data_IF_272544110148
#
_entry.id   IF_272544110148
#
_cell.length_a   1.000
_cell.length_b   1.000
_cell.length_c   1.000
_cell.angle_alpha   90.00
_cell.angle_beta   90.00
_cell.angle_gamma   90.00
#
_symmetry.space_group_name_H-M   'P 1'
#
loop_
_entity.id
_entity.type
_entity.pdbx_description
1 polymer ?
#
# COMPACT_ATOMS: atom_id res chain seq x y z
N UNK A 1 -12.21 48.32 -40.74
CA UNK A 1 -13.31 47.04 -40.52
C UNK A 1 -12.07 46.47 -39.34
N UNK A 2 -12.85 46.79 -38.36
CA UNK A 2 -12.14 46.68 -36.89
C UNK A 2 -13.41 45.35 -36.19
N UNK A 3 -11.78 44.17 -35.81
CA UNK A 3 -12.55 43.16 -34.81
C UNK A 3 -12.45 43.26 -34.07
N UNK A 4 -13.14 43.57 -33.10
CA UNK A 4 -13.04 43.27 -31.55
C UNK A 4 -12.79 41.72 -30.99
N UNK A 5 -11.77 41.48 -30.42
CA UNK A 5 -11.40 40.19 -29.90
C UNK A 5 -11.84 40.58 -28.57
N UNK A 6 -12.98 40.22 -27.97
CA UNK A 6 -13.10 39.89 -26.56
C UNK A 6 -12.48 38.84 -25.96
N UNK A 7 -11.36 39.54 -25.09
CA UNK A 7 -10.40 38.33 -23.73
C UNK A 7 -11.44 37.60 -22.82
N UNK A 8 -11.67 36.69 -22.80
CA UNK A 8 -12.55 35.58 -21.83
C UNK A 8 -11.39 35.64 -20.93
N UNK A 9 -11.36 36.33 -19.46
CA UNK A 9 -10.93 35.56 -18.60
C UNK A 9 -11.28 34.20 -18.12
N UNK A 10 -10.53 33.90 -18.28
CA UNK A 10 -10.44 32.17 -17.53
C UNK A 10 -10.41 32.02 -16.10
N UNK A 11 -11.21 32.06 -15.34
CA UNK A 11 -11.51 31.85 -13.76
C UNK A 11 -10.49 30.83 -13.88
N UNK A 12 -9.27 31.59 -12.71
CA UNK A 12 -8.49 30.78 -12.10
C UNK A 12 -9.32 30.11 -10.90
N UNK A 13 -9.99 28.83 -10.94
CA UNK A 13 -9.96 27.89 -10.12
C UNK A 13 -9.08 27.51 -9.04
N UNK A 14 -8.54 27.93 -7.81
CA UNK A 14 -7.72 27.75 -6.84
C UNK A 14 -7.76 26.04 -6.63
N UNK A 15 -6.18 25.61 -7.15
CA UNK A 15 -6.10 24.63 -6.57
C UNK A 15 -5.45 24.51 -5.21
N UNK A 16 -6.00 24.14 -4.01
CA UNK A 16 -6.17 24.56 -2.63
C UNK A 16 -5.04 23.37 -3.24
N UNK A 17 -3.65 24.27 -2.34
CA UNK A 17 -2.53 23.29 -2.11
C UNK A 17 -3.04 22.11 -1.05
N UNK A 18 -2.35 20.76 -1.32
CA UNK A 18 -2.38 19.57 -0.17
C UNK A 18 -2.04 19.84 0.44
N UNK A 19 -2.67 19.80 1.57
CA UNK A 19 -2.20 20.29 3.14
C UNK A 19 -1.36 19.42 3.49
N UNK A 20 0.05 19.81 3.97
CA UNK A 20 0.96 19.86 4.59
C UNK A 20 0.83 18.61 5.69
N UNK A 21 0.63 17.12 5.63
CA UNK A 21 0.39 16.37 6.40
C UNK A 21 1.71 16.47 7.45
N UNK A 22 1.58 16.39 8.91
CA UNK A 22 2.68 16.42 9.64
C UNK A 22 2.35 14.55 9.82
N UNK A 23 3.67 14.57 9.52
CA UNK A 23 4.22 13.15 9.92
C UNK A 23 5.19 12.99 10.72
N UNK A 24 5.04 13.75 11.93
CA UNK A 24 5.97 13.96 13.20
C UNK A 24 5.17 12.80 13.95
N UNK A 25 3.53 12.34 14.23
CA UNK A 25 3.20 11.43 15.00
C UNK A 25 3.89 10.28 14.24
N UNK A 26 4.01 9.95 13.19
CA UNK A 26 4.28 8.52 12.40
C UNK A 26 5.61 8.47 12.88
N UNK A 27 6.60 8.87 13.49
CA UNK A 27 7.79 8.65 13.94
C UNK A 27 7.88 8.70 15.28
N UNK A 28 6.57 9.06 16.12
CA UNK A 28 6.91 8.70 17.73
C UNK A 28 5.94 7.83 18.04
N UNK A 29 5.14 6.84 16.96
CA UNK A 29 4.26 6.23 16.96
C UNK A 29 5.22 4.61 17.74
N UNK A 30 5.09 4.27 18.71
CA UNK A 30 5.12 2.94 19.14
C UNK A 30 4.83 1.63 18.59
N UNK A 31 5.68 0.85 17.48
CA UNK A 31 5.20 0.09 16.57
C UNK A 31 5.01 -1.81 17.41
N UNK A 32 6.01 -1.63 18.31
CA UNK A 32 6.05 -2.77 19.05
C UNK A 32 4.43 -3.28 19.96
N UNK A 33 3.92 -1.61 20.28
CA UNK A 33 2.40 -2.25 21.27
C UNK A 33 1.53 -0.99 20.31
N UNK A 34 0.90 -1.39 19.26
CA UNK A 34 0.52 -0.26 18.69
C UNK A 34 -1.10 -0.19 18.92
N UNK A 35 -1.56 -1.23 20.04
CA UNK A 35 -2.89 -1.71 20.61
C UNK A 35 -3.27 -0.65 21.94
N UNK A 36 -2.29 -0.49 22.36
CA UNK A 36 -2.16 0.34 23.59
C UNK A 36 -1.85 1.44 23.22
N UNK A 37 -1.22 2.34 22.46
CA UNK A 37 -1.57 3.82 21.85
C UNK A 37 -2.50 3.86 21.56
N UNK A 38 -2.91 2.87 20.85
CA UNK A 38 -4.66 3.35 20.08
C UNK A 38 -5.60 3.49 21.41
N UNK A 39 -5.18 2.40 22.31
CA UNK A 39 -6.35 2.16 23.42
C UNK A 39 -6.02 3.36 24.28
N UNK A 40 -4.83 3.89 24.62
CA UNK A 40 -4.51 5.45 25.17
C UNK A 40 -5.09 6.20 24.71
N UNK A 41 -5.22 6.72 23.53
CA UNK A 41 -5.52 7.88 22.68
C UNK A 41 -7.20 7.76 22.65
N UNK A 42 -7.86 6.38 22.51
CA UNK A 42 -9.27 6.16 22.95
C UNK A 42 -9.47 6.35 24.23
N UNK A 43 -8.48 6.10 25.18
CA UNK A 43 -8.91 6.83 26.93
C UNK A 43 -9.26 8.21 26.66
N UNK A 44 -8.48 8.78 26.32
CA UNK A 44 -8.06 10.40 26.12
C UNK A 44 -9.57 10.95 25.68
N UNK A 45 -10.20 10.20 24.36
CA UNK A 45 -10.82 10.62 23.82
C UNK A 45 -12.34 10.46 24.70
N UNK A 46 -12.59 9.56 25.69
CA UNK A 46 -13.59 8.88 26.18
C UNK A 46 -13.34 9.99 27.74
N UNK A 47 -12.36 10.49 28.30
CA UNK A 47 -12.68 10.96 29.45
C UNK A 47 -13.00 12.03 29.56
N UNK A 48 -13.13 12.56 28.46
CA UNK A 48 -13.69 14.18 28.28
C UNK A 48 -14.67 14.39 28.74
N UNK A 49 -16.00 13.22 28.55
CA UNK A 49 -17.08 13.29 28.51
C UNK A 49 -18.01 12.94 30.01
N UNK A 50 -17.43 13.04 31.46
CA UNK A 50 -18.41 12.75 32.36
C UNK A 50 -18.92 13.81 33.15
N UNK A 51 -19.52 14.73 32.96
CA UNK A 51 -20.04 15.59 33.75
C UNK A 51 -21.15 16.22 33.11
N UNK A 52 -22.97 15.39 33.41
CA UNK A 52 -24.05 15.91 33.96
C UNK A 52 -25.08 14.61 33.87
N UNK A 53 -25.64 14.52 34.92
CA UNK A 53 -27.18 15.05 35.26
C UNK A 53 -27.90 14.08 36.40
N UNK A 54 -28.41 14.71 36.83
CA UNK A 54 -29.28 13.84 37.84
C UNK A 54 -30.69 13.56 37.38
N UNK A 55 -31.12 12.39 38.05
CA UNK A 55 -32.39 12.33 38.63
C UNK A 55 -33.71 12.30 38.17
N UNK A 56 -34.42 11.15 37.73
CA UNK A 56 -35.76 10.63 37.91
C UNK A 56 -36.65 9.70 37.19
N UNK A 57 -37.48 8.47 37.76
CA UNK A 57 -38.48 7.51 37.55
C UNK A 57 -38.30 6.05 37.03
N UNK A 58 -38.70 5.33 37.64
CA UNK A 58 -37.55 4.24 37.55
C UNK A 58 -38.60 3.08 36.26
N UNK A 59 -39.81 3.43 35.60
CA UNK A 59 -40.25 2.78 34.40
C UNK A 59 -39.99 3.11 32.90
N UNK A 60 -39.85 4.91 33.21
CA UNK A 60 -39.35 5.55 32.12
C UNK A 60 -37.85 5.10 32.01
N UNK A 61 -36.99 5.08 32.79
CA UNK A 61 -35.37 4.84 32.93
C UNK A 61 -35.40 3.79 32.44
N UNK A 62 -36.00 2.15 32.50
CA UNK A 62 -35.54 1.18 31.54
C UNK A 62 -35.56 1.18 30.04
N UNK A 63 -37.10 2.06 29.53
CA UNK A 63 -36.78 1.51 28.25
C UNK A 63 -35.85 3.15 27.96
N UNK A 64 -35.29 3.92 28.37
CA UNK A 64 -34.59 5.17 28.31
C UNK A 64 -32.92 4.92 28.47
N UNK A 65 -32.67 3.85 29.48
CA UNK A 65 -31.34 3.00 29.74
C UNK A 65 -31.17 2.57 28.59
N UNK A 66 -32.04 1.84 28.26
CA UNK A 66 -31.58 0.26 26.77
C UNK A 66 -31.26 1.53 25.61
N UNK A 67 -32.36 2.66 25.30
CA UNK A 67 -31.63 3.37 24.18
C UNK A 67 -30.70 4.30 23.94
N UNK A 68 -30.07 5.01 25.42
CA UNK A 68 -28.94 5.34 26.13
C UNK A 68 -27.76 4.16 25.81
N UNK A 69 -27.79 3.30 26.39
CA UNK A 69 -26.87 2.21 26.07
C UNK A 69 -26.73 2.13 24.02
N UNK A 70 -27.58 1.65 23.80
CA UNK A 70 -27.64 1.29 22.35
C UNK A 70 -26.73 2.67 21.44
N UNK A 71 -27.41 3.87 21.67
CA UNK A 71 -26.97 5.33 21.20
C UNK A 71 -25.48 5.25 21.80
N UNK A 72 -25.17 4.69 22.94
CA UNK A 72 -23.53 4.85 23.38
C UNK A 72 -22.74 3.71 22.62
N UNK A 73 -23.09 2.52 22.03
CA UNK A 73 -22.94 1.54 21.64
C UNK A 73 -22.67 2.09 19.99
N UNK A 74 -23.87 2.75 19.19
CA UNK A 74 -23.31 3.12 18.08
C UNK A 74 -22.55 4.27 17.88
N UNK A 75 -21.90 5.04 19.22
CA UNK A 75 -21.35 6.13 18.96
C UNK A 75 -19.45 5.42 19.32
N UNK A 76 -19.92 4.49 20.45
CA UNK A 76 -18.59 3.47 20.11
C UNK A 76 -17.94 2.65 19.04
N UNK A 77 -18.90 2.50 18.23
CA UNK A 77 -18.79 1.88 17.09
C UNK A 77 -18.00 2.55 16.24
N UNK A 78 -18.74 3.85 15.75
CA UNK A 78 -18.71 5.12 15.10
C UNK A 78 -17.28 5.52 14.95
N UNK A 79 -16.34 5.39 16.46
CA UNK A 79 -15.44 6.04 16.77
C UNK A 79 -14.50 4.86 16.43
N UNK A 80 -14.65 3.39 16.56
CA UNK A 80 -13.76 1.88 16.38
C UNK A 80 -13.77 2.48 14.28
N UNK A 81 -14.50 2.61 14.28
CA UNK A 81 -14.51 2.68 12.72
C UNK A 81 -13.74 3.51 11.98
N UNK A 82 -14.16 4.90 12.68
CA UNK A 82 -13.01 6.33 12.24
C UNK A 82 -11.67 5.90 12.39
N UNK A 83 -11.39 5.66 13.73
CA UNK A 83 -10.06 4.99 13.80
C UNK A 83 -9.42 4.20 13.22
N UNK A 84 -10.26 2.86 12.52
CA UNK A 84 -9.85 1.87 12.13
C UNK A 84 -9.01 2.80 10.57
N UNK A 85 -10.29 3.63 9.98
CA UNK A 85 -9.90 4.13 8.60
C UNK A 85 -8.66 4.53 8.82
N UNK A 86 -8.49 5.98 9.82
CA UNK A 86 -7.48 6.49 10.26
C UNK A 86 -6.45 5.82 10.23
N UNK A 87 -6.04 4.71 10.43
CA UNK A 87 -5.24 3.38 11.08
C UNK A 87 -4.82 3.07 9.26
N UNK A 88 -5.49 3.10 9.00
CA UNK A 88 -5.92 2.07 7.74
C UNK A 88 -5.21 3.37 6.12
N UNK A 89 -5.08 4.69 6.64
CA UNK A 89 -5.19 5.77 5.66
C UNK A 89 -3.53 6.23 5.99
N UNK A 90 -2.62 6.03 7.57
CA UNK A 90 -1.87 6.07 7.95
C UNK A 90 -0.92 4.67 7.37
N UNK A 91 -1.25 3.60 7.32
CA UNK A 91 -0.59 2.57 6.86
C UNK A 91 -0.20 2.36 5.27
N UNK A 92 -1.10 3.03 4.87
CA UNK A 92 -0.78 2.96 3.14
C UNK A 92 0.00 4.89 2.91
N UNK A 93 0.00 5.58 3.43
CA UNK A 93 0.75 6.33 3.34
C UNK A 93 2.42 6.20 3.68
N UNK A 94 2.63 5.16 4.60
CA UNK A 94 3.72 4.85 4.71
C UNK A 94 4.53 3.57 3.86
N UNK A 95 3.27 2.74 3.47
CA UNK A 95 3.89 1.95 2.39
C UNK A 95 4.30 2.72 0.81
N UNK A 96 3.76 4.02 0.77
CA UNK A 96 3.90 4.64 -0.42
C UNK A 96 5.11 5.70 -0.51
N UNK A 97 5.47 6.08 1.20
CA UNK A 97 6.69 7.01 1.28
C UNK A 97 7.93 6.42 0.88
N UNK A 98 8.55 6.74 0.13
CA UNK A 98 10.09 6.08 -0.63
C UNK A 98 11.09 5.73 0.57
N UNK A 99 10.93 6.58 1.78
CA UNK A 99 11.52 7.14 3.17
C UNK A 99 11.20 5.83 4.44
N UNK A 100 10.31 5.17 3.95
CA UNK A 100 9.56 4.44 5.12
C UNK A 100 10.77 3.25 5.36
N UNK A 101 11.59 3.21 6.52
CA UNK A 101 12.94 2.36 7.03
C UNK A 101 12.27 0.43 6.81
N UNK A 102 13.07 -0.19 6.64
CA UNK A 102 12.39 -1.66 6.06
C UNK A 102 11.88 -2.27 7.21
N UNK A 103 12.29 -2.21 8.63
CA UNK A 103 11.45 -2.82 9.85
C UNK A 103 10.42 -2.69 9.77
N UNK A 104 9.16 -0.93 9.48
CA UNK A 104 8.18 -0.45 9.32
C UNK A 104 7.88 -1.38 8.28
N UNK A 105 8.11 -1.50 7.26
CA UNK A 105 7.52 -2.15 5.73
C UNK A 105 7.38 -3.48 6.11
N UNK A 106 8.30 -4.33 7.06
CA UNK A 106 8.02 -5.84 7.31
C UNK A 106 7.18 -5.74 8.44
N UNK A 107 7.12 -4.85 9.10
CA UNK A 107 5.36 -4.87 10.54
C UNK A 107 4.44 -4.49 9.76
N UNK A 108 4.31 -3.44 8.70
CA UNK A 108 3.16 -3.05 7.74
C UNK A 108 2.66 -4.38 6.80
N UNK A 109 3.33 -5.68 6.64
CA UNK A 109 2.90 -6.72 6.24
C UNK A 109 1.77 -7.53 6.38
N UNK A 110 1.89 -7.27 8.28
CA UNK A 110 1.07 -8.06 9.40
C UNK A 110 -0.65 -8.10 8.77
N UNK A 111 -0.80 -8.96 9.05
CA UNK A 111 -2.75 -8.51 8.77
C UNK A 111 -3.29 -7.56 7.48
N UNK A 112 -1.97 -7.61 6.65
CA UNK A 112 -2.84 -6.52 5.71
C UNK A 112 -3.22 -6.59 4.60
N UNK A 113 -4.37 -5.96 3.85
CA UNK A 113 -4.96 -6.48 2.72
C UNK A 113 -4.20 -6.38 1.24
N UNK A 114 -4.23 -7.43 0.53
CA UNK A 114 -3.22 -7.40 -0.73
C UNK A 114 -2.99 -6.30 -1.52
N UNK A 115 -3.87 -5.08 -1.71
CA UNK A 115 -3.35 -4.06 -2.49
C UNK A 115 -2.31 -2.77 -1.37
N UNK A 116 -2.18 -3.79 -0.10
CA UNK A 116 -1.00 -2.92 1.03
C UNK A 116 0.01 -3.64 0.27
N UNK A 117 -0.10 -4.80 0.58
CA UNK A 117 0.95 -5.88 0.21
C UNK A 117 1.43 -5.83 -1.19
N UNK A 118 0.23 -5.45 -2.26
CA UNK A 118 1.48 -5.02 -3.78
C UNK A 118 2.03 -3.54 -3.51
N UNK A 119 1.76 -2.64 -2.58
CA UNK A 119 2.44 -1.40 -2.39
C UNK A 119 3.89 -1.59 -1.72
N UNK A 120 4.15 -2.39 -1.05
CA UNK A 120 5.37 -3.00 0.18
C UNK A 120 5.88 -3.70 -1.18
N UNK A 121 5.50 -4.67 -2.13
CA UNK A 121 5.76 -4.96 -2.75
C UNK A 121 7.16 -4.49 -4.18
N UNK A 122 6.17 -3.52 -4.47
CA UNK A 122 6.89 -2.61 -5.46
C UNK A 122 7.78 -1.25 -4.33
N UNK A 123 8.00 -1.47 -3.19
CA UNK A 123 8.49 -0.88 -2.70
C UNK A 123 10.16 -0.93 -2.51
N UNK A 124 11.10 0.42 -2.53
CA UNK A 124 12.77 0.51 -3.46
C UNK A 124 12.91 0.07 -1.86
N UNK A 125 12.57 0.03 -1.07
CA UNK A 125 13.52 -0.20 0.57
C UNK A 125 13.03 -1.56 0.57
N UNK A 126 12.21 -1.88 0.67
CA UNK A 126 11.67 -3.43 0.96
C UNK A 126 12.91 -4.51 1.15
N UNK A 127 12.73 -5.01 2.07
CA UNK A 127 14.24 -6.24 2.57
C UNK A 127 13.29 -7.31 1.56
N UNK A 128 14.20 -7.72 1.75
CA UNK A 128 14.76 -9.28 0.72
C UNK A 128 13.80 -10.15 1.09
N UNK A 129 13.95 -10.33 2.73
CA UNK A 129 13.17 -11.61 3.40
C UNK A 129 11.48 -11.24 3.48
N UNK A 130 10.82 -9.73 3.56
CA UNK A 130 9.92 -9.46 3.16
C UNK A 130 9.77 -10.02 1.94
N UNK A 131 10.14 -9.74 0.92
CA UNK A 131 9.87 -9.84 -0.37
C UNK A 131 9.65 -11.82 -0.49
N UNK A 132 10.39 -12.00 -0.37
CA UNK A 132 10.60 -13.52 -0.56
C UNK A 132 9.22 -14.44 0.50
N UNK A 133 9.20 -13.57 1.68
CA UNK A 133 7.82 -13.60 2.08
C UNK A 133 6.11 -13.49 1.43
N UNK A 134 6.44 -12.06 0.34
CA UNK A 134 5.26 -11.81 -0.18
C UNK A 134 5.34 -12.45 -1.70
N UNK A 135 6.32 -13.34 -1.85
CA UNK A 135 6.46 -14.44 -3.26
C UNK A 135 5.68 -15.61 -2.87
N UNK A 136 4.99 -15.66 -1.82
CA UNK A 136 4.82 -17.26 -1.58
C UNK A 136 2.79 -16.63 -1.37
N UNK A 137 2.40 -15.51 -1.36
CA UNK A 137 1.35 -14.88 -1.47
C UNK A 137 0.28 -15.54 -2.47
N UNK A 138 -1.22 -15.85 -1.72
CA UNK A 138 -2.13 -16.49 -2.35
C UNK A 138 -2.24 -15.12 -3.66
N UNK A 139 -2.37 -14.05 -3.74
CA UNK A 139 -3.19 -12.69 -4.64
C UNK A 139 -1.59 -12.93 -5.51
N UNK A 140 -1.62 -13.01 -6.54
CA UNK A 140 -1.14 -13.56 -7.75
C UNK A 140 -0.19 -11.78 -8.21
N UNK A 141 -1.01 -10.69 -7.91
CA UNK A 141 -0.18 -9.41 -8.50
C UNK A 141 0.58 -8.60 -6.80
N UNK A 142 0.27 -9.32 -5.80
CA UNK A 142 1.38 -9.20 -5.12
C UNK A 142 2.11 -10.24 -4.86
N UNK A 143 1.88 -11.29 -5.24
CA UNK A 143 3.71 -11.71 -6.26
C UNK A 143 3.80 -11.16 -7.64
N UNK A 144 3.18 -10.64 -8.06
CA UNK A 144 4.15 -9.77 -9.39
C UNK A 144 4.85 -8.63 -8.95
N UNK A 145 4.62 -7.96 -8.18
CA UNK A 145 5.17 -6.57 -7.59
C UNK A 145 6.63 -7.16 -6.97
N UNK A 146 6.87 -8.57 -6.36
CA UNK A 146 7.79 -8.33 -5.69
C UNK A 146 8.70 -8.92 -6.99
N UNK A 147 8.26 -9.80 -8.32
CA UNK A 147 8.79 -9.57 -9.76
C UNK A 147 9.45 -8.79 -10.20
N UNK A 148 9.10 -7.72 -9.83
CA UNK A 148 9.73 -6.11 -10.32
C UNK A 148 10.43 -5.40 -9.64
N UNK A 149 10.89 -5.79 -8.32
CA UNK A 149 11.25 -5.37 -7.28
C UNK A 149 12.95 -5.34 -7.62
N UNK A 150 13.84 -4.61 -7.46
CA UNK A 150 15.48 -5.16 -7.58
C UNK A 150 16.02 -5.14 -6.36
N UNK A 151 14.99 -5.18 -5.28
CA UNK A 151 15.84 -6.08 -4.29
C UNK A 151 15.65 -7.62 -3.65
N UNK A 152 15.00 -8.07 -4.95
CA UNK A 152 14.10 -9.56 -4.53
C UNK A 152 15.41 -10.64 -5.17
N UNK A 153 15.13 -11.43 -4.04
CA UNK A 153 16.76 -12.19 -4.51
C UNK A 153 16.64 -12.78 -5.65
N UNK A 154 17.58 -13.86 -6.12
CA UNK A 154 17.57 -14.61 -7.04
C UNK A 154 17.14 -15.62 -6.98
N UNK A 155 17.00 -16.42 -5.68
CA UNK A 155 16.15 -17.59 -4.77
C UNK A 155 14.52 -17.51 -5.28
N UNK A 156 14.73 -16.62 -4.64
CA UNK A 156 12.94 -15.65 -5.15
C UNK A 156 12.50 -15.24 -6.26
N UNK A 157 13.61 -15.00 -7.54
CA UNK A 157 13.21 -14.95 -8.74
C UNK A 157 13.01 -16.19 -9.65
N UNK A 158 13.59 -17.23 -9.20
CA UNK A 158 13.66 -18.49 -9.77
C UNK A 158 12.47 -19.11 -9.39
N UNK A 159 11.53 -18.95 -8.34
CA UNK A 159 10.83 -19.09 -7.72
C UNK A 159 9.37 -18.79 -8.77
N UNK A 160 9.58 -17.77 -8.63
CA UNK A 160 8.61 -17.11 -9.60
C UNK A 160 8.93 -17.15 -11.02
N UNK A 161 9.97 -18.07 -11.37
CA UNK A 161 10.06 -18.43 -12.96
C UNK A 161 9.02 -19.50 -13.32
N UNK A 162 8.49 -20.10 -12.02
CA UNK A 162 7.59 -21.11 -12.21
C UNK A 162 6.10 -20.21 -11.57
N UNK A 163 5.82 -19.37 -11.66
CA UNK A 163 4.87 -19.07 -11.30
C UNK A 163 3.46 -19.74 -11.24
N UNK A 164 2.64 -20.18 -11.36
CA UNK A 164 1.10 -20.82 -11.99
C UNK A 164 0.59 -19.81 -12.27
N UNK A 165 0.88 -18.42 -12.34
CA UNK A 165 0.10 -17.30 -13.01
C UNK A 165 1.03 -16.91 -14.19
N UNK A 166 0.74 -16.84 -15.35
CA UNK A 166 1.09 -16.33 -16.27
C UNK A 166 1.54 -14.58 -16.45
N UNK A 167 0.77 -14.17 -15.69
CA UNK A 167 0.67 -12.53 -15.31
C UNK A 167 1.83 -11.94 -14.27
N UNK A 168 2.56 -12.86 -13.23
CA UNK A 168 3.86 -13.02 -12.77
C UNK A 168 5.12 -13.15 -13.57
N UNK A 169 4.86 -14.20 -14.43
CA UNK A 169 5.90 -14.80 -15.25
C UNK A 169 6.25 -13.54 -16.58
N UNK A 170 4.71 -12.95 -16.80
CA UNK A 170 4.84 -11.72 -17.41
C UNK A 170 5.96 -10.68 -17.18
N UNK A 171 5.44 -10.17 -15.80
CA UNK A 171 6.35 -9.43 -15.23
C UNK A 171 7.73 -9.39 -14.75
N UNK A 172 8.30 -10.88 -14.69
CA UNK A 172 9.32 -11.21 -15.11
C UNK A 172 10.27 -10.84 -16.63
N UNK A 173 9.38 -10.91 -17.57
CA UNK A 173 9.80 -11.53 -18.74
C UNK A 173 9.63 -9.35 -19.43
N UNK A 174 9.01 -8.53 -18.56
CA UNK A 174 8.85 -7.26 -19.02
C UNK A 174 10.26 -6.40 -17.91
N UNK A 175 10.94 -6.93 -16.72
CA UNK A 175 11.85 -6.52 -16.20
C UNK A 175 13.32 -6.60 -16.66
N UNK A 176 13.89 -5.44 -16.87
CA UNK A 176 15.24 -5.28 -17.39
C UNK A 176 16.66 -5.81 -16.33
N UNK A 177 15.91 -5.69 -15.24
CA UNK A 177 16.83 -5.96 -14.19
C UNK A 177 16.94 -7.74 -13.79
N UNK A 178 16.03 -8.75 -14.33
CA UNK A 178 15.93 -9.79 -14.21
C UNK A 178 17.43 -10.25 -15.13
N UNK A 179 18.38 -11.03 -14.77
CA UNK A 179 19.40 -11.51 -15.51
C UNK A 179 18.93 -12.77 -17.43
N UNK A 180 20.07 -12.59 -17.89
CA UNK A 180 19.63 -12.73 -19.12
C UNK A 180 19.17 -14.69 -19.44
N UNK A 181 19.84 -15.54 -18.35
CA UNK A 181 19.24 -16.61 -18.63
C UNK A 181 18.43 -17.23 -17.66
N UNK A 182 17.75 -15.97 -16.80
CA UNK A 182 15.91 -16.43 -16.73
C UNK A 182 14.98 -15.52 -17.79
N UNK A 183 15.63 -14.82 -18.31
CA UNK A 183 14.41 -14.17 -19.99
C UNK A 183 14.51 -15.55 -20.70
N UNK A 184 15.87 -16.48 -21.01
CA UNK A 184 16.14 -17.04 -21.56
C UNK A 184 15.17 -18.41 -21.55
N UNK A 185 15.20 -18.80 -19.90
CA UNK A 185 13.67 -19.75 -19.95
C UNK A 185 12.56 -18.85 -19.91
N UNK A 186 12.56 -17.52 -19.77
CA UNK A 186 10.84 -17.39 -20.10
C UNK A 186 10.59 -17.34 -21.44
N UNK A 187 11.69 -16.91 -22.43
CA UNK A 187 11.22 -16.88 -23.90
C UNK A 187 11.21 -18.42 -24.35
N UNK A 188 10.94 -19.72 -23.96
CA UNK A 188 10.25 -20.71 -24.06
C UNK A 188 9.36 -20.87 -23.09
N UNK A 189 8.41 -19.96 -22.41
CA UNK A 189 7.02 -20.19 -21.94
C UNK A 189 6.50 -20.79 -22.67
N UNK A 190 5.33 -21.88 -21.81
CA UNK A 190 4.10 -22.40 -22.46
C UNK A 190 3.44 -21.08 -22.99
N UNK A 191 3.27 -20.16 -22.07
CA UNK A 191 2.35 -19.09 -22.60
C UNK A 191 2.72 -17.41 -23.52
N UNK A 192 2.53 -17.86 -24.87
CA UNK A 192 3.20 -17.06 -25.81
C UNK A 192 3.39 -15.64 -25.39
N UNK A 193 2.44 -15.17 -24.88
CA UNK A 193 2.14 -13.65 -24.50
C UNK A 193 3.90 -13.39 -23.58
N UNK A 194 3.98 -14.57 -22.20
CA UNK A 194 5.08 -14.47 -21.76
C UNK A 194 6.21 -14.68 -23.16
N UNK A 195 6.54 -15.83 -23.49
CA UNK A 195 7.65 -15.93 -24.46
C UNK A 195 7.85 -14.99 -25.47
N UNK A 196 6.92 -14.32 -25.84
CA UNK A 196 7.05 -13.21 -27.05
C UNK A 196 7.31 -11.97 -26.31
N UNK A 197 6.83 -11.63 -24.54
CA UNK A 197 7.90 -10.28 -24.10
C UNK A 197 9.24 -10.93 -23.80
N UNK A 198 9.55 -11.77 -23.29
CA UNK A 198 11.02 -12.16 -22.77
C UNK A 198 12.10 -12.14 -23.68
N UNK A 199 11.22 -12.78 -25.03
CA UNK A 199 12.22 -12.85 -26.55
C UNK A 199 12.69 -11.20 -26.93
N UNK A 200 11.36 -9.97 -26.84
CA UNK A 200 11.59 -8.80 -26.99
C UNK A 200 12.69 -8.41 -26.03
N UNK A 201 12.41 -8.31 -24.64
CA UNK A 201 13.27 -7.81 -23.97
C UNK A 201 15.17 -8.44 -24.10
N UNK A 202 14.98 -9.82 -24.66
CA UNK A 202 16.48 -10.12 -24.58
C UNK A 202 16.74 -9.41 -25.62
N UNK A 203 16.21 -9.23 -27.35
CA UNK A 203 16.54 -8.63 -27.79
C UNK A 203 17.11 -6.95 -27.64
N UNK A 204 16.50 -6.73 -26.98
CA UNK A 204 16.96 -5.09 -26.88
C UNK A 204 18.06 -5.10 -25.82
N UNK A 205 18.03 -6.15 -24.99
CA UNK A 205 19.49 -5.63 -24.15
C UNK A 205 20.69 -6.16 -25.16
N UNK A 206 20.40 -7.24 -25.90
CA UNK A 206 21.43 -7.50 -26.69
C UNK A 206 21.70 -6.39 -27.41
N UNK A 207 20.93 -5.45 -27.86
CA UNK A 207 21.12 -4.28 -28.86
C UNK A 207 22.20 -3.76 -28.14
N UNK A 208 22.01 -3.00 -26.75
CA UNK A 208 22.38 -2.27 -25.51
C UNK A 208 24.02 -2.46 -25.16
N UNK A 209 23.73 -4.08 -25.14
CA UNK A 209 25.39 -4.47 -24.77
C UNK A 209 26.24 -4.12 -26.47
N UNK A 210 25.64 -4.53 -27.58
CA UNK A 210 26.27 -4.33 -28.76
C UNK A 210 26.59 -2.83 -29.38
N UNK A 211 25.93 -1.61 -28.71
CA UNK A 211 26.23 -0.25 -28.93
C UNK A 211 27.22 0.12 -28.35
N UNK A 212 27.12 -0.77 -26.39
CA UNK A 212 28.41 -0.32 -25.65
C UNK A 212 29.48 -0.63 -26.21
N UNK A 213 29.50 -1.73 -27.21
CA UNK A 213 31.09 -2.10 -27.57
C UNK A 213 31.40 -1.67 -28.39
N UNK A 214 30.71 -0.53 -29.57
CA UNK A 214 31.19 -0.27 -31.03
C UNK A 214 30.90 1.58 -30.09
N UNK A 215 31.25 1.78 -29.16
CA UNK A 215 31.12 3.03 -28.74
C UNK A 215 32.39 3.45 -27.60
#
# INVERSE_FOLDING_TARGET
MSFDTQDKSRDNSSYSEPEQYDLSFAYSFNWDKPEEQIREALKVLLCNREENSGNTEPQRAEVMTKKKETEKDKKRQAIKESAALEAARIRWLLAINPNTPPPVLDHLTRNAPSQLLERIGEHPRAHSTTLARLAVHSDCQVRASVAENMNTSMKTIWNLVRDPSPDVRLRLAESYTVPIAILRVLADDENPYVASRAQRTLLRLMREVTDLKTA
#
